data_IF_751795877595
#
_entry.id   IF_751795877595
#
_cell.length_a   1.000
_cell.length_b   1.000
_cell.length_c   1.000
_cell.angle_alpha   90.00
_cell.angle_beta   90.00
_cell.angle_gamma   90.00
#
_symmetry.space_group_name_H-M   'P 1'
#
loop_
_entity.id
_entity.type
_entity.pdbx_description
1 polymer ?
#
# COMPACT_ATOMS: atom_id res chain seq x y z
N UNK A 1 12.16 10.44 -5.80
CA UNK A 1 11.86 9.17 -5.40
C UNK A 1 11.23 8.25 -6.47
N UNK A 2 11.63 7.14 -5.80
CA UNK A 2 11.07 5.93 -6.44
C UNK A 2 10.36 4.80 -5.06
N UNK A 3 8.97 4.82 -5.17
CA UNK A 3 8.30 3.47 -4.26
C UNK A 3 7.73 1.96 -4.92
N UNK A 4 8.88 1.30 -4.60
CA UNK A 4 8.71 -0.29 -4.96
C UNK A 4 8.83 -1.38 -4.46
N UNK A 5 8.68 -2.85 -4.16
CA UNK A 5 8.42 -4.10 -3.54
C UNK A 5 7.36 -3.61 -2.55
N UNK A 6 6.25 -3.06 -3.21
CA UNK A 6 4.77 -3.13 -2.29
C UNK A 6 4.77 -4.67 -2.11
N UNK A 7 4.52 -5.05 -0.88
CA UNK A 7 3.94 -6.11 -0.37
C UNK A 7 2.49 -6.15 0.41
N UNK A 8 1.75 -6.97 0.36
CA UNK A 8 0.91 -7.26 0.87
C UNK A 8 0.66 -8.48 2.25
N UNK A 9 0.71 -8.58 3.66
CA UNK A 9 1.07 -9.85 3.91
C UNK A 9 3.00 -10.33 3.97
N UNK A 10 3.76 -9.17 3.17
CA UNK A 10 4.52 -10.10 3.11
C UNK A 10 5.36 -10.54 2.04
N UNK A 11 3.90 -10.87 0.97
CA UNK A 11 3.82 -11.50 -0.25
C UNK A 11 3.94 -10.51 -1.53
N UNK A 12 4.30 -10.44 -2.59
CA UNK A 12 4.06 -9.79 -3.97
C UNK A 12 2.74 -10.16 -4.45
N UNK A 13 1.68 -9.46 -4.51
CA UNK A 13 0.39 -9.75 -5.05
C UNK A 13 0.45 -11.51 -4.84
N UNK A 14 -0.56 -11.73 -3.39
CA UNK A 14 -1.08 -12.90 -2.94
C UNK A 14 -2.38 -13.15 -3.44
N UNK A 15 -2.33 -14.21 -4.23
CA UNK A 15 -4.13 -14.52 -4.85
C UNK A 15 -4.60 -15.36 -4.02
N UNK A 16 -5.73 -15.80 -3.33
CA UNK A 16 -6.76 -16.31 -3.40
C UNK A 16 -6.31 -16.99 -1.52
N UNK A 17 -5.86 -16.15 -0.64
CA UNK A 17 -5.33 -16.06 0.63
C UNK A 17 -6.80 -15.94 1.70
N UNK A 18 -6.65 -16.81 2.52
CA UNK A 18 -8.01 -16.14 3.87
C UNK A 18 -6.71 -14.95 4.20
N UNK A 19 -7.33 -13.72 4.29
CA UNK A 19 -6.64 -13.00 5.38
C UNK A 19 -7.45 -12.39 6.33
N UNK A 20 -7.33 -12.79 7.53
CA UNK A 20 -7.60 -12.41 8.56
C UNK A 20 -6.90 -10.67 9.05
N UNK A 21 -6.35 -10.21 8.80
CA UNK A 21 -5.95 -8.81 8.84
C UNK A 21 -5.03 -8.09 7.32
N UNK A 22 -4.65 -7.25 7.00
CA UNK A 22 -4.04 -6.66 5.67
C UNK A 22 -2.65 -5.89 6.59
N UNK A 23 -1.39 -6.29 6.28
CA UNK A 23 0.00 -5.72 5.93
C UNK A 23 0.12 -5.11 5.12
N UNK A 24 0.38 -3.89 4.90
CA UNK A 24 1.13 -3.36 3.61
C UNK A 24 2.42 -3.21 4.25
N UNK A 25 3.56 -3.05 3.30
CA UNK A 25 5.14 -2.95 3.46
C UNK A 25 5.41 -2.12 2.28
N UNK A 26 6.37 -1.41 1.80
CA UNK A 26 7.18 -0.92 0.86
C UNK A 26 8.40 -0.36 1.13
N UNK A 27 9.28 0.18 -0.28
CA UNK A 27 10.59 -0.10 0.23
C UNK A 27 10.94 1.75 -0.93
N UNK A 28 11.34 2.74 -0.20
CA UNK A 28 11.39 4.40 -1.20
C UNK A 28 13.41 3.91 -0.79
N UNK A 29 13.53 4.43 -2.35
CA UNK A 29 14.59 4.47 -3.09
C UNK A 29 15.34 5.89 -3.97
N UNK A 30 15.82 6.16 -4.15
CA UNK A 30 16.26 7.33 -5.30
C UNK A 30 15.88 8.42 -5.01
N UNK A 31 16.04 9.22 -3.67
CA UNK A 31 15.87 10.01 -3.57
C UNK A 31 17.01 10.85 -2.31
N UNK A 32 17.06 11.94 -2.13
CA UNK A 32 17.80 12.63 -1.29
C UNK A 32 17.24 13.23 0.31
N UNK A 33 15.67 13.06 -0.15
CA UNK A 33 15.22 13.19 1.52
C UNK A 33 15.46 12.16 2.21
N UNK A 34 15.48 12.72 3.48
CA UNK A 34 15.82 11.40 4.93
C UNK A 34 14.82 10.82 5.27
N UNK A 35 13.70 12.06 5.49
CA UNK A 35 12.61 11.55 6.21
C UNK A 35 11.78 11.64 5.40
N UNK A 36 10.09 10.67 5.41
CA UNK A 36 9.27 10.76 5.53
C UNK A 36 8.09 11.92 5.73
N UNK A 37 8.20 12.94 4.98
CA UNK A 37 7.55 13.73 5.37
C UNK A 37 5.47 12.78 5.49
N UNK A 38 5.16 12.29 4.31
CA UNK A 38 4.17 11.64 5.01
C UNK A 38 3.77 10.40 3.69
N UNK A 39 2.74 9.66 4.46
CA UNK A 39 2.62 8.24 3.35
C UNK A 39 1.49 8.37 3.20
N UNK A 40 0.45 7.92 2.19
CA UNK A 40 -0.53 7.80 1.70
C UNK A 40 -0.68 6.12 1.05
N UNK A 41 -1.71 5.12 1.88
CA UNK A 41 -1.99 4.08 1.56
C UNK A 41 -3.38 3.88 0.96
N UNK A 42 -3.64 3.58 -0.17
CA UNK A 42 -5.14 3.29 -0.66
C UNK A 42 -5.34 1.78 -1.49
N UNK A 43 -6.39 1.22 -1.29
CA UNK A 43 -6.69 0.29 -1.14
C UNK A 43 -8.10 0.26 -2.02
N UNK A 44 -8.23 -0.53 -3.16
CA UNK A 44 -9.52 -0.25 -4.19
C UNK A 44 -9.78 -1.15 -4.92
N UNK A 45 -10.94 -1.91 -5.32
CA UNK A 45 -11.78 -3.02 -5.79
C UNK A 45 -11.19 -2.70 -7.14
N UNK A 46 -11.01 -1.33 -7.66
CA UNK A 46 -10.49 -1.33 -8.96
C UNK A 46 -9.34 -1.19 -9.35
N UNK A 47 -8.49 -0.99 -10.68
CA UNK A 47 -6.87 -0.52 -10.64
C UNK A 47 -6.46 0.94 -11.22
N UNK A 48 -7.71 1.58 -11.46
CA UNK A 48 -7.35 2.80 -11.48
C UNK A 48 -8.02 3.54 -9.94
N UNK A 49 -8.56 3.07 -9.08
CA UNK A 49 -8.52 3.79 -7.99
C UNK A 49 -9.85 4.80 -7.79
N UNK A 50 -10.57 4.65 -9.23
CA UNK A 50 -11.81 5.63 -8.93
C UNK A 50 -12.97 5.41 -8.34
N UNK A 51 -12.65 4.12 -7.19
CA UNK A 51 -13.80 3.31 -6.04
C UNK A 51 -12.37 3.11 -5.09
N UNK A 52 -11.91 4.56 -4.21
CA UNK A 52 -11.21 3.98 -2.93
C UNK A 52 -12.16 3.59 -1.66
N UNK A 53 -12.02 1.86 -1.61
CA UNK A 53 -12.61 1.97 0.03
C UNK A 53 -11.83 2.12 1.29
N UNK A 54 -10.29 2.18 1.08
CA UNK A 54 -9.53 2.61 2.21
C UNK A 54 -8.40 3.32 1.92
N UNK A 55 -8.49 4.23 3.19
CA UNK A 55 -7.00 5.38 2.77
C UNK A 55 -6.66 5.41 4.32
N UNK A 56 -5.25 5.16 4.24
CA UNK A 56 -4.34 5.53 5.67
C UNK A 56 -3.38 6.60 5.01
N UNK A 57 -3.47 8.01 6.16
CA UNK A 57 -2.79 9.03 5.79
C UNK A 57 -1.71 8.99 7.23
N UNK A 58 -0.13 9.23 6.91
CA UNK A 58 0.24 9.76 8.20
C UNK A 58 2.19 9.70 7.48
N UNK A 59 2.73 10.37 8.27
CA UNK A 59 3.93 10.75 8.54
C UNK A 59 4.55 9.09 9.15
N UNK A 60 3.98 8.62 10.28
CA UNK A 60 4.56 7.60 11.16
C UNK A 60 4.07 6.28 10.49
N UNK A 61 3.53 6.00 9.57
CA UNK A 61 3.21 4.99 9.00
C UNK A 61 4.31 4.19 8.39
N UNK A 62 4.31 3.02 9.04
CA UNK A 62 5.68 1.85 8.94
C UNK A 62 6.08 1.13 7.90
N UNK A 63 7.11 1.68 7.26
CA UNK A 63 7.22 1.19 6.22
C UNK A 63 7.64 -0.26 5.53
N UNK A 64 8.26 -0.72 6.86
CA UNK A 64 8.54 -2.26 6.89
C UNK A 64 6.88 -3.25 6.88
N UNK A 65 5.64 -2.23 7.38
CA UNK A 65 4.92 -3.47 7.39
C UNK A 65 3.61 -2.80 8.16
N UNK A 66 3.10 -1.80 7.34
CA UNK A 66 1.62 -1.06 8.75
C UNK A 66 0.50 -1.41 8.77
N UNK A 67 0.04 -1.67 9.49
CA UNK A 67 -1.25 -2.56 9.52
C UNK A 67 -2.34 -1.94 9.05
N UNK A 68 -3.13 -2.01 8.18
CA UNK A 68 -4.55 -1.21 7.54
C UNK A 68 -5.86 -2.53 8.22
N UNK A 69 -6.56 -1.20 8.39
CA UNK A 69 -7.67 -1.80 8.99
C UNK A 69 -8.95 -2.07 8.04
N UNK A 70 -8.70 -2.37 7.34
CA UNK A 70 -10.12 -2.86 6.18
C UNK A 70 -10.96 -4.47 6.42
N UNK A 71 -11.79 -3.55 6.20
CA UNK A 71 -12.77 -5.34 5.86
C UNK A 71 -12.73 -5.68 4.42
N UNK A 72 -12.54 -6.99 4.47
CA UNK A 72 -12.70 -7.58 3.51
C UNK A 72 -13.48 -9.00 3.08
N UNK A 73 -14.11 -8.67 1.45
CA UNK A 73 -14.65 -10.32 1.11
C UNK A 73 -14.36 -11.04 0.86
N UNK A 74 -14.90 -12.26 0.85
CA UNK A 74 -14.03 -13.27 0.13
C UNK A 74 -14.32 -12.92 -1.46
N UNK A 75 -13.46 -13.88 -2.03
CA UNK A 75 -13.17 -14.26 -3.24
C UNK A 75 -13.38 -12.82 -4.22
N UNK A 76 -12.50 -11.68 -3.55
CA UNK A 76 -12.48 -10.38 -4.20
C UNK A 76 -11.33 -9.76 -4.54
N UNK A 77 -10.95 -9.40 -5.29
CA UNK A 77 -9.40 -8.47 -5.83
C UNK A 77 -9.86 -7.48 -4.97
N UNK A 78 -8.45 -7.01 -5.04
CA UNK A 78 -7.81 -5.98 -4.53
C UNK A 78 -6.94 -4.68 -4.78
N UNK A 79 -7.12 -3.75 -4.94
CA UNK A 79 -5.64 -2.62 -5.46
C UNK A 79 -5.08 -1.67 -4.61
N UNK A 80 -4.38 -2.07 -4.05
CA UNK A 80 -3.18 -0.86 -3.04
C UNK A 80 -2.29 -0.62 -4.11
N UNK A 81 -2.25 0.91 -3.63
CA UNK A 81 -0.85 1.70 -4.25
C UNK A 81 -0.24 2.76 -2.82
N UNK A 82 0.72 2.99 -2.68
CA UNK A 82 2.08 3.90 -1.67
C UNK A 82 2.26 5.23 -2.49
N UNK A 83 1.64 5.93 -2.39
CA UNK A 83 2.57 7.04 -2.37
C UNK A 83 3.22 7.52 -1.01
N UNK A 84 4.58 8.08 -1.12
CA UNK A 84 5.28 8.88 -0.03
C UNK A 84 5.51 10.33 -0.69
N UNK A 85 5.91 11.09 0.45
CA UNK A 85 6.46 12.67 0.33
C UNK A 85 7.48 12.60 1.65
N UNK A 86 8.82 13.20 1.00
CA UNK A 86 10.19 13.05 1.57
C UNK A 86 10.06 14.94 2.46
N UNK A 87 10.78 14.45 2.66
CA UNK A 87 11.04 16.11 3.94
C UNK A 87 11.73 17.23 3.12
N UNK A 88 12.28 16.90 2.13
CA UNK A 88 12.73 18.06 0.70
C UNK A 88 11.16 17.94 -0.27
N UNK A 89 10.43 17.72 -0.23
CA UNK A 89 9.37 17.88 -1.07
C UNK A 89 8.95 16.97 -2.21
N UNK A 90 9.56 16.02 -2.44
CA UNK A 90 10.25 15.38 -3.84
C UNK A 90 8.84 13.72 -2.98
N UNK A 91 8.26 13.40 -4.34
CA UNK A 91 6.84 12.45 -4.02
C UNK A 91 7.05 11.24 -4.92
N UNK A 92 6.34 10.28 -4.99
CA UNK A 92 5.89 9.48 -5.79
C UNK A 92 5.30 8.27 -5.26
N UNK A 93 4.54 7.70 -6.14
CA UNK A 93 3.61 6.76 -6.14
C UNK A 93 3.79 5.37 -6.86
N UNK A 94 3.77 4.19 -6.22
CA UNK A 94 3.90 3.00 -6.61
C UNK A 94 3.54 2.34 -7.74
N UNK A 95 3.55 1.36 -8.27
CA UNK A 95 2.71 0.88 -9.22
C UNK A 95 1.81 0.00 -8.49
N UNK A 96 0.18 -0.15 -8.86
CA UNK A 96 -0.35 -0.76 -8.14
C UNK A 96 -0.38 -2.22 -7.76
N UNK A 97 -0.28 -2.49 -6.91
CA UNK A 97 -0.33 -4.21 -6.43
C UNK A 97 -1.52 -4.76 -6.47
N UNK A 98 -1.99 -5.86 -6.91
CA UNK A 98 -3.44 -6.26 -6.91
C UNK A 98 -2.90 -7.80 -5.55
N UNK A 99 -3.91 -7.94 -5.02
CA UNK A 99 -4.23 -9.34 -3.96
C UNK A 99 -5.95 -9.40 -3.99
N UNK A 100 -6.01 -10.93 -3.84
CA UNK A 100 -7.15 -11.49 -3.48
C UNK A 100 -7.27 -12.66 -2.56
N UNK A 101 -8.62 -12.60 -1.79
CA UNK A 101 -8.86 -12.94 -0.82
C UNK A 101 -9.46 -14.12 -1.33
N UNK A 102 -9.31 -15.58 -0.55
CA UNK A 102 -9.67 -16.92 -0.61
C UNK A 102 -11.46 -17.06 -0.20
N UNK A 103 -11.60 -18.51 0.11
CA UNK A 103 -12.95 -18.45 0.53
C UNK A 103 -13.37 -17.89 1.79
#
# INVERSE_FOLDING_TARGET
>A
MKVTDVKINGIASPMGFHMDYVICSWKVSGTDSKNQADALIEVSTGKDFNTVLYTKKGKDLKQQGEKLDIVLEPRTAYYCRVKITGDKGDSAVSDAVCFETGK
#
